data_IF_493178039829
#
_entry.id   IF_493178039829
#
_cell.length_a   1.000
_cell.length_b   1.000
_cell.length_c   1.000
_cell.angle_alpha   90.00
_cell.angle_beta   90.00
_cell.angle_gamma   90.00
#
_symmetry.space_group_name_H-M   'P 1'
#
loop_
_entity.id
_entity.type
_entity.pdbx_description
1 polymer ?
#
# COMPACT_ATOMS: atom_id res chain seq x y z
N UNK A 1 -14.67 1.35 8.72
CA UNK A 1 -14.54 1.04 10.15
C UNK A 1 -13.55 0.21 10.43
N UNK A 2 -12.21 0.37 10.16
CA UNK A 2 -11.02 -0.88 10.70
C UNK A 2 -11.10 -0.79 12.22
N UNK A 3 -10.74 -1.97 12.78
CA UNK A 3 -10.83 -2.22 14.19
C UNK A 3 -9.24 -2.00 14.21
N UNK A 4 -8.98 -0.71 15.55
CA UNK A 4 -7.43 0.20 16.17
C UNK A 4 -7.82 -0.52 17.57
N UNK A 5 -6.36 -1.00 17.89
CA UNK A 5 -6.34 -1.02 19.68
C UNK A 5 -6.16 0.27 20.19
N UNK A 6 -7.00 0.69 21.44
CA UNK A 6 -6.59 2.09 21.95
C UNK A 6 -7.10 3.15 20.81
N UNK A 7 -7.88 2.63 20.01
CA UNK A 7 -8.60 3.97 18.98
C UNK A 7 -7.17 4.94 18.74
N UNK A 8 -6.81 4.32 18.24
CA UNK A 8 -4.98 5.06 17.79
C UNK A 8 -5.24 5.66 16.48
N UNK A 9 -6.06 4.86 15.29
CA UNK A 9 -6.20 5.31 14.14
C UNK A 9 -5.03 5.50 13.08
N UNK A 10 -4.19 4.67 13.50
CA UNK A 10 -2.57 4.79 12.84
C UNK A 10 -2.64 5.08 11.08
N UNK A 11 -3.91 4.91 10.27
CA UNK A 11 -3.93 4.74 9.27
C UNK A 11 -3.74 6.37 8.49
N UNK A 12 -2.79 6.76 7.72
CA UNK A 12 -2.59 8.17 6.77
C UNK A 12 -2.76 7.63 5.49
N UNK A 13 -3.47 8.29 4.79
CA UNK A 13 -3.62 8.17 3.52
C UNK A 13 -3.35 9.50 2.83
N UNK A 14 -2.65 9.39 1.57
CA UNK A 14 -2.19 10.38 0.45
C UNK A 14 -2.28 10.07 -0.80
N UNK A 15 -3.66 11.19 -1.03
CA UNK A 15 -3.93 10.90 -2.47
C UNK A 15 -3.40 11.59 -4.13
N UNK A 16 -2.84 10.34 -4.61
CA UNK A 16 -1.71 10.94 -5.83
C UNK A 16 -2.81 11.13 -7.23
N UNK A 17 -2.68 12.07 -7.97
CA UNK A 17 -4.02 12.61 -8.94
C UNK A 17 -3.26 13.06 -9.81
N UNK A 18 -4.06 13.33 -11.22
CA UNK A 18 -3.19 13.86 -12.27
C UNK A 18 -1.75 13.45 -12.60
N UNK A 19 -0.80 14.64 -12.88
CA UNK A 19 0.22 14.46 -13.44
C UNK A 19 1.17 14.07 -12.07
N UNK A 20 0.12 14.30 -11.03
CA UNK A 20 1.59 14.05 -9.76
C UNK A 20 1.49 12.61 -9.81
N UNK A 21 0.90 11.67 -10.29
CA UNK A 21 1.19 10.19 -10.66
C UNK A 21 2.47 9.86 -11.65
N UNK A 22 2.66 11.02 -12.38
CA UNK A 22 4.01 11.02 -13.79
C UNK A 22 5.20 11.41 -12.56
N UNK A 23 4.96 12.47 -11.52
CA UNK A 23 5.92 12.77 -10.98
C UNK A 23 6.34 11.64 -9.76
N UNK A 24 5.47 10.74 -9.29
CA UNK A 24 5.85 9.86 -8.16
C UNK A 24 6.49 8.34 -9.06
N UNK A 25 6.11 8.51 -10.17
CA UNK A 25 6.79 7.57 -11.18
C UNK A 25 7.97 7.60 -11.39
N UNK A 26 8.40 8.87 -11.84
CA UNK A 26 10.03 9.34 -12.80
C UNK A 26 10.45 9.05 -10.64
N UNK A 27 10.01 9.98 -9.77
CA UNK A 27 10.97 9.85 -8.35
C UNK A 27 11.22 8.55 -7.99
N UNK A 28 10.14 7.84 -8.49
CA UNK A 28 10.35 6.20 -7.88
C UNK A 28 11.47 5.76 -8.74
N UNK A 29 11.65 5.68 -9.74
CA UNK A 29 12.03 5.35 -10.91
C UNK A 29 14.02 5.89 -10.23
N UNK A 30 13.98 6.70 -10.74
CA UNK A 30 15.34 7.58 -10.34
C UNK A 30 15.86 7.32 -8.59
N UNK A 31 14.93 6.97 -7.88
CA UNK A 31 15.31 6.42 -6.50
C UNK A 31 16.00 5.49 -6.39
N UNK A 32 15.64 4.58 -7.31
CA UNK A 32 15.77 3.06 -7.52
C UNK A 32 16.97 2.78 -8.07
N UNK A 33 17.19 3.75 -9.18
CA UNK A 33 18.67 3.96 -9.79
C UNK A 33 19.45 4.49 -9.25
N UNK A 34 19.11 5.57 -8.24
CA UNK A 34 20.29 5.90 -7.12
C UNK A 34 20.47 5.03 -6.22
N UNK A 35 19.62 3.93 -5.56
CA UNK A 35 19.97 3.19 -4.48
C UNK A 35 20.18 1.47 -4.39
N UNK A 36 19.93 1.04 -5.73
CA UNK A 36 19.97 0.06 -5.65
C UNK A 36 21.15 -0.90 -6.83
N UNK A 37 22.22 -1.46 -5.89
CA UNK A 37 23.57 -1.79 -6.30
C UNK A 37 23.73 -2.61 -8.24
N UNK A 38 22.73 -2.94 -8.58
CA UNK A 38 22.31 -2.71 -9.88
C UNK A 38 20.75 -2.72 -10.28
N UNK A 39 20.39 -2.27 -10.73
CA UNK A 39 19.23 -1.71 -11.36
C UNK A 39 18.24 -2.85 -12.47
N UNK A 40 17.50 -3.44 -12.19
CA UNK A 40 17.09 -3.94 -13.13
C UNK A 40 16.12 -2.99 -14.36
N UNK A 41 16.44 -2.83 -15.39
CA UNK A 41 16.12 -2.04 -16.16
C UNK A 41 14.08 -2.62 -16.36
N UNK A 42 14.02 -3.60 -16.48
CA UNK A 42 12.28 -3.89 -16.04
C UNK A 42 11.83 -3.45 -14.71
N UNK A 43 12.20 -3.20 -13.84
CA UNK A 43 11.82 -3.00 -12.53
C UNK A 43 11.98 -1.06 -12.53
N UNK A 44 12.85 -0.77 -13.18
CA UNK A 44 12.90 0.98 -13.60
C UNK A 44 11.90 1.54 -14.13
N UNK A 45 11.42 0.69 -15.49
CA UNK A 45 10.51 1.15 -16.56
C UNK A 45 9.17 0.61 -15.47
N UNK A 46 9.22 -0.35 -14.85
CA UNK A 46 7.57 -0.63 -13.96
C UNK A 46 7.19 0.38 -12.47
N UNK A 47 8.56 0.86 -12.09
CA UNK A 47 8.40 1.97 -11.56
C UNK A 47 7.86 3.50 -11.89
N UNK A 48 8.30 3.61 -13.01
CA UNK A 48 8.09 5.07 -13.80
C UNK A 48 6.68 4.75 -14.51
N UNK A 49 6.36 3.77 -14.71
CA UNK A 49 5.02 3.70 -15.78
C UNK A 49 3.83 2.95 -14.98
N UNK A 50 3.74 2.24 -13.47
CA UNK A 50 3.03 1.86 -13.38
C UNK A 50 1.71 2.73 -12.36
N UNK A 51 2.48 3.85 -11.89
CA UNK A 51 1.25 4.93 -11.54
C UNK A 51 0.21 5.63 -12.63
N UNK A 52 0.95 5.83 -13.74
CA UNK A 52 0.22 6.53 -14.66
C UNK A 52 -0.86 5.44 -15.18
N UNK A 53 -0.78 4.22 -15.16
CA UNK A 53 -1.70 3.32 -15.42
C UNK A 53 -3.04 3.22 -14.76
N UNK A 54 -2.49 3.44 -13.41
CA UNK A 54 -3.68 3.85 -12.32
C UNK A 54 -4.96 5.19 -12.39
N UNK A 55 -6.09 5.11 -12.42
CA UNK A 55 -6.81 6.46 -11.88
C UNK A 55 -6.33 6.96 -11.22
N UNK A 56 -5.88 6.71 -10.50
CA UNK A 56 -5.33 7.51 -8.93
C UNK A 56 -4.57 6.42 -8.27
N UNK A 57 -3.89 7.01 -7.36
CA UNK A 57 -2.37 6.23 -6.33
C UNK A 57 -2.50 6.76 -5.04
N UNK A 58 -3.00 5.99 -4.03
CA UNK A 58 -3.31 6.44 -2.51
C UNK A 58 -1.50 6.13 -1.97
N UNK A 59 -1.04 6.60 -1.37
CA UNK A 59 0.53 6.51 -0.38
C UNK A 59 -0.30 5.95 0.75
N UNK A 60 -0.41 4.30 1.01
CA UNK A 60 -0.83 4.15 1.98
C UNK A 60 0.59 4.25 3.14
N UNK A 61 0.27 5.54 4.20
CA UNK A 61 0.76 6.15 5.33
C UNK A 61 0.51 5.23 6.68
N UNK A 62 1.53 4.97 7.78
CA UNK A 62 0.83 4.85 9.06
C UNK A 62 1.95 5.62 10.02
N UNK A 63 1.28 6.52 10.98
CA UNK A 63 1.77 7.25 11.81
C UNK A 63 2.17 6.50 13.38
N UNK A 64 3.02 6.20 13.63
CA UNK A 64 3.29 5.63 14.99
C UNK A 64 3.02 6.70 15.98
N UNK A 65 2.05 5.80 17.18
CA UNK A 65 2.08 6.18 18.57
C UNK A 65 3.28 7.08 19.00
N UNK A 66 3.69 7.97 19.44
CA UNK A 66 4.73 8.56 19.93
C UNK A 66 5.02 8.05 21.28
N UNK A 67 3.86 7.28 22.41
CA UNK A 67 4.12 6.74 23.55
C UNK A 67 4.51 5.62 23.10
N UNK A 68 4.47 4.96 21.98
CA UNK A 68 5.14 3.42 21.63
C UNK A 68 3.93 2.62 22.29
N UNK A 69 2.84 3.11 23.15
CA UNK A 69 1.81 2.23 23.95
C UNK A 69 1.41 1.05 23.29
N UNK A 70 1.84 0.83 22.24
CA UNK A 70 1.15 -0.61 21.61
C UNK A 70 2.08 -1.21 20.41
N UNK A 71 2.95 -2.65 20.79
CA UNK A 71 3.28 -2.95 19.33
C UNK A 71 2.98 -2.30 18.45
N UNK A 72 4.23 -2.57 17.36
CA UNK A 72 3.98 -1.65 16.25
C UNK A 72 3.10 -2.82 15.15
N UNK A 73 3.23 -3.79 15.58
CA UNK A 73 2.55 -5.04 14.28
C UNK A 73 0.81 -4.88 14.86
N UNK A 74 0.45 -3.88 15.53
CA UNK A 74 -1.31 -3.91 15.65
C UNK A 74 -1.50 -2.56 15.44
N UNK A 75 -0.90 -1.74 14.50
CA UNK A 75 -0.71 -0.66 14.26
C UNK A 75 -0.62 -0.58 12.90
N UNK A 76 0.33 -1.56 11.89
CA UNK A 76 0.57 -2.57 10.67
C UNK A 76 -1.05 -2.67 10.08
N UNK A 77 -1.33 -3.82 11.74
CA UNK A 77 -2.36 -4.55 11.32
C UNK A 77 -3.93 -3.48 10.93
N UNK A 78 -4.06 -2.73 11.93
CA UNK A 78 -4.91 -1.58 11.86
C UNK A 78 -5.02 -1.24 10.39
N UNK A 79 -3.67 -0.61 10.16
CA UNK A 79 -4.02 0.29 8.69
C UNK A 79 -4.16 -1.14 7.52
N UNK A 80 -3.25 -1.96 7.41
CA UNK A 80 -4.12 -2.97 6.39
C UNK A 80 -5.41 -3.54 6.41
N UNK A 81 -6.01 -3.31 7.81
CA UNK A 81 -7.47 -3.66 7.52
C UNK A 81 -8.49 -2.29 7.51
N UNK A 82 -7.65 -1.08 7.59
CA UNK A 82 -8.70 0.07 6.42
C UNK A 82 -7.98 0.40 5.23
N UNK A 83 -7.40 -0.60 4.39
CA UNK A 83 -6.82 -0.62 3.58
C UNK A 83 -7.68 -1.88 2.71
N UNK A 84 -7.74 -3.00 3.34
CA UNK A 84 -8.83 -3.92 3.16
C UNK A 84 -10.00 -3.52 2.98
N UNK A 85 -10.71 -2.32 4.12
CA UNK A 85 -12.21 -1.98 3.77
C UNK A 85 -12.48 -0.94 2.22
N UNK A 86 -10.99 -0.47 2.52
CA UNK A 86 -11.07 0.41 0.61
C UNK A 86 -11.03 -0.45 -0.20
N UNK A 87 -10.51 -1.57 -0.42
CA UNK A 87 -10.52 -2.53 -1.47
C UNK A 87 -11.81 -2.90 -1.60
N UNK A 88 -12.42 -3.80 -0.73
CA UNK A 88 -14.06 -3.93 -0.19
C UNK A 88 -14.65 -3.12 -1.16
N UNK A 89 -15.03 -1.65 -0.69
CA UNK A 89 -15.40 -0.93 -1.25
C UNK A 89 -14.94 -0.66 -2.59
N UNK A 90 -14.23 -0.71 -3.00
CA UNK A 90 -13.48 -0.72 -4.61
C UNK A 90 -14.11 -1.40 -5.27
N UNK A 91 -14.09 -3.04 -4.86
CA UNK A 91 -14.83 -4.22 -5.55
C UNK A 91 -15.87 -4.01 -6.18
N UNK A 92 -17.01 -3.38 -4.89
CA UNK A 92 -18.59 -3.21 -4.87
C UNK A 92 -18.96 -1.74 -5.78
N UNK A 93 -17.77 -1.15 -6.33
CA UNK A 93 -18.00 0.07 -7.04
C UNK A 93 -17.93 -0.20 -8.39
N UNK A 94 -17.30 -1.49 -8.29
CA UNK A 94 -16.48 -1.94 -10.17
C UNK A 94 -15.25 -1.20 -10.13
N UNK A 95 -14.74 -0.56 -8.96
CA UNK A 95 -13.33 -0.02 -9.27
C UNK A 95 -11.60 -1.23 -9.13
N UNK A 96 -11.45 -1.20 -9.94
CA UNK A 96 -10.12 -2.89 -9.67
C UNK A 96 -8.82 -1.81 -8.66
N UNK A 97 -8.58 -2.66 -8.13
CA UNK A 97 -7.47 -2.12 -6.71
C UNK A 97 -6.12 -2.63 -6.67
N UNK A 98 -5.28 -2.71 -6.50
CA UNK A 98 -3.67 -3.06 -6.16
C UNK A 98 -2.68 -2.81 -5.26
N UNK A 99 -2.35 -3.46 -4.16
CA UNK A 99 -1.30 -2.74 -2.79
C UNK A 99 -0.12 -3.41 -3.76
N UNK A 100 0.77 -2.17 -3.79
CA UNK A 100 2.23 -2.75 -3.93
C UNK A 100 2.80 -2.01 -2.50
N UNK A 101 3.76 -2.66 -2.34
CA UNK A 101 5.02 -2.28 -1.63
C UNK A 101 6.17 -2.63 -1.35
N UNK A 102 7.16 -1.77 -2.79
CA UNK A 102 8.24 -1.54 -3.60
C UNK A 102 8.97 -0.83 -2.60
N UNK A 103 10.18 -1.66 -2.44
CA UNK A 103 11.51 -1.41 -1.01
C UNK A 103 11.77 0.03 -1.27
N UNK A 104 11.50 0.60 -2.26
CA UNK A 104 11.56 2.56 -2.69
C UNK A 104 10.97 3.03 -1.46
N UNK A 105 9.58 2.17 -0.88
CA UNK A 105 8.84 2.94 0.09
C UNK A 105 9.89 3.83 1.72
N UNK A 106 10.72 2.88 1.99
CA UNK A 106 11.85 3.63 2.63
C UNK A 106 12.10 4.75 2.14
N UNK A 107 12.64 5.36 0.72
CA UNK A 107 12.43 6.93 0.79
C UNK A 107 11.53 7.91 0.56
N UNK A 108 10.19 7.22 0.94
CA UNK A 108 8.99 8.16 0.36
C UNK A 108 9.14 9.49 0.93
N UNK A 109 10.23 9.42 2.74
CA UNK A 109 10.26 10.74 3.18
C UNK A 109 10.40 12.12 2.11
N UNK A 110 10.74 11.41 1.03
CA UNK A 110 12.24 12.73 0.56
C UNK A 110 11.10 12.90 -0.78
N UNK A 111 9.73 12.21 -1.37
CA UNK A 111 8.63 12.82 -2.25
C UNK A 111 7.62 13.49 -1.29
N UNK A 112 7.40 12.63 -0.04
CA UNK A 112 5.97 13.44 0.91
C UNK A 112 6.44 13.74 1.61
N UNK A 113 5.83 14.55 2.25
CA UNK A 113 5.97 15.66 4.09
C UNK A 113 5.68 14.50 5.06
N UNK A 114 6.53 13.73 5.39
CA UNK A 114 5.74 12.70 6.66
C UNK A 114 5.90 13.39 7.89
N UNK A 115 5.36 13.35 8.93
CA UNK A 115 5.48 13.73 10.42
C UNK A 115 6.39 12.97 10.77
N UNK A 116 6.82 13.25 11.89
CA UNK A 116 7.83 12.71 12.85
C UNK A 116 7.24 11.14 13.30
N UNK A 117 7.79 9.80 12.81
CA UNK A 117 7.59 8.64 13.29
C UNK A 117 6.12 8.28 12.27
N UNK A 118 5.64 8.77 11.44
CA UNK A 118 5.12 8.87 10.12
C UNK A 118 5.63 7.56 9.20
N UNK A 119 5.20 6.71 8.20
CA UNK A 119 5.69 5.55 7.20
C UNK A 119 5.04 5.25 6.22
N UNK A 120 5.86 5.27 4.99
CA UNK A 120 5.20 4.29 3.66
C UNK A 120 5.06 3.15 4.41
N UNK A 121 3.55 1.75 3.90
CA UNK A 121 3.80 0.89 3.99
C UNK A 121 3.66 0.80 2.46
N UNK A 122 3.42 1.27 1.19
CA UNK A 122 3.12 1.39 0.05
C UNK A 122 2.05 2.18 -0.71
N UNK A 123 1.45 1.44 -2.02
CA UNK A 123 0.80 1.88 -2.49
C UNK A 123 -0.68 1.22 -3.09
N UNK A 124 -1.87 1.83 -2.98
CA UNK A 124 -2.92 1.59 -3.30
C UNK A 124 -3.43 2.33 -4.30
N UNK A 125 -3.37 1.27 -5.73
CA UNK A 125 -3.30 1.94 -6.79
C UNK A 125 -4.78 1.31 -7.63
N UNK A 126 -5.45 2.29 -7.70
CA UNK A 126 -7.00 2.52 -8.49
C UNK A 126 -7.54 2.98 -9.56
N UNK A 127 -8.15 1.95 -10.36
CA UNK A 127 -8.99 1.81 -11.37
C UNK A 127 -9.77 1.69 -12.12
N UNK A 128 -11.04 1.99 -12.89
CA UNK A 128 -11.60 1.39 -13.61
C UNK A 128 -10.84 0.01 -15.06
N UNK A 129 -11.44 -0.96 -15.12
CA UNK A 129 -10.75 -1.94 -15.92
C UNK A 129 -11.84 -2.76 -16.45
N UNK A 130 -11.70 -2.90 -17.70
CA UNK A 130 -12.88 -3.84 -18.85
C UNK A 130 -12.27 -5.13 -18.62
N UNK A 131 -10.86 -5.88 -18.11
CA UNK A 131 -10.51 -7.19 -18.33
C UNK A 131 -11.40 -7.79 -17.22
N UNK A 132 -11.84 -8.89 -17.38
CA UNK A 132 -12.53 -10.27 -16.73
C UNK A 132 -11.28 -10.09 -15.34
N UNK A 133 -12.11 -10.02 -14.26
CA UNK A 133 -11.34 -10.81 -13.15
C UNK A 133 -10.94 -12.16 -12.67
N UNK A 134 -9.41 -12.57 -13.07
CA UNK A 134 -9.49 -13.85 -12.69
C UNK A 134 -9.85 -14.86 -11.74
N UNK A 135 -10.28 -15.80 -11.86
CA UNK A 135 -10.82 -16.62 -10.39
C UNK A 135 -9.96 -16.72 -9.55
N UNK A 136 -10.39 -16.45 -8.03
CA UNK A 136 -9.06 -16.41 -6.82
C UNK A 136 -8.69 -17.91 -6.91
N UNK A 137 -7.41 -18.13 -6.98
CA UNK A 137 -6.98 -19.15 -6.54
C UNK A 137 -6.62 -19.26 -5.04
N UNK A 138 -7.05 -20.10 -4.25
CA UNK A 138 -7.09 -20.33 -2.62
C UNK A 138 -6.65 -21.90 -1.98
N UNK A 139 -5.79 -22.21 -1.34
CA UNK A 139 -5.90 -22.86 -0.74
C UNK A 139 -6.54 -23.57 0.17
N UNK A 140 -7.34 -24.36 0.88
CA UNK A 140 -8.39 -25.07 1.58
C UNK A 140 -7.79 -24.19 3.00
N UNK A 141 -9.08 -24.25 3.59
CA UNK A 141 -8.92 -23.09 5.03
C UNK A 141 -8.78 -24.45 6.15
N UNK A 142 -8.89 -25.10 5.81
CA UNK A 142 -8.67 -26.28 6.79
C UNK A 142 -7.12 -26.94 6.61
N UNK A 143 -6.31 -26.14 5.84
CA UNK A 143 -4.85 -25.96 5.89
C UNK A 143 -4.17 -25.20 6.90
N UNK A 144 -5.01 -24.34 7.25
CA UNK A 144 -4.69 -23.06 7.90
C UNK A 144 -6.00 -22.62 9.36
N UNK A 145 -6.21 -23.73 9.81
CA UNK A 145 -7.08 -23.70 11.09
C UNK A 145 -6.62 -25.25 11.86
N UNK A 146 -6.17 -25.04 13.01
CA UNK A 146 -6.10 -25.78 13.87
C UNK A 146 -6.92 -26.20 14.65
N UNK A 147 -7.91 -27.01 15.76
CA UNK A 147 -8.56 -26.95 16.60
C UNK A 147 -7.91 -27.48 17.75
N UNK A 148 -7.92 -26.79 18.83
CA UNK A 148 -7.56 -27.42 19.95
C UNK A 148 -8.99 -27.76 20.92
N UNK A 149 -9.22 -29.36 20.21
CA UNK A 149 -10.53 -30.23 21.50
C UNK A 149 -10.00 -30.40 23.06
N UNK A 150 -10.30 -30.99 23.62
CA UNK A 150 -10.07 -31.77 24.84
C UNK A 150 -9.33 -33.28 25.11
#
# INVERSE_FOLDING_TARGET
>A
WAPTHKNTEPWRFKVVLGDARDRLGEFMAKVYEETEAQPKQIKLRKLRENPKKAAAVIAICMQRDPGELLPEWEEIAATAMAVQNMWLCCTEMGIGSYWSSPGIIAQMHRFFELSPGERCLGFFYMGYSDAELPEGVRQPVREKVSWLEE
#
